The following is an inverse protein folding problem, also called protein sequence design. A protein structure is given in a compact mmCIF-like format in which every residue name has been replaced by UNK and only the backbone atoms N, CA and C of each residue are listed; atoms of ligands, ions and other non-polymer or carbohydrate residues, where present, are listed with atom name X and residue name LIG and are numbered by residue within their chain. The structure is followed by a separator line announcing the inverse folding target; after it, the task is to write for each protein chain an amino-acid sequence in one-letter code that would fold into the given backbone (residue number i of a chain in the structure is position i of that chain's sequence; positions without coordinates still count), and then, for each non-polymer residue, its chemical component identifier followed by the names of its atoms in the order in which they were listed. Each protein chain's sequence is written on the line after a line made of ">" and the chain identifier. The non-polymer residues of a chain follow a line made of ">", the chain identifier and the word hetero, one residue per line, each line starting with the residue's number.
data_IF_569222239552
#
_entry.id   IF_569222239552
#
_cell.length_a   1.000
_cell.length_b   1.000
_cell.length_c   1.000
_cell.angle_alpha   90.00
_cell.angle_beta   90.00
_cell.angle_gamma   90.00
#
_symmetry.space_group_name_H-M   'P 1'
#
loop_
_entity.id
_entity.type
_entity.pdbx_description
1 polymer ?
#
# COMPACT_ATOMS: atom_id res chain seq x y z
N UNK A 1 -50.20 2.88 42.48
CA UNK A 1 -49.47 1.92 41.83
C UNK A 1 -49.34 2.25 40.74
N UNK A 2 -48.58 2.78 39.93
CA UNK A 2 -47.87 2.03 38.81
C UNK A 2 -48.52 1.48 37.83
N UNK A 3 -48.30 2.06 36.25
CA UNK A 3 -46.60 2.42 35.86
C UNK A 3 -46.68 2.72 34.52
N UNK A 4 -46.04 3.55 34.52
CA UNK A 4 -45.93 4.56 32.95
C UNK A 4 -45.04 3.25 31.97
N UNK A 5 -45.93 3.50 31.18
CA UNK A 5 -45.06 2.54 30.01
C UNK A 5 -44.61 3.62 28.64
N UNK A 6 -43.09 3.74 29.09
CA UNK A 6 -42.40 4.46 27.93
C UNK A 6 -42.10 3.32 26.99
N UNK A 7 -42.93 3.40 25.72
CA UNK A 7 -41.92 2.41 24.93
C UNK A 7 -40.70 2.91 24.06
N UNK A 8 -39.88 2.65 24.74
CA UNK A 8 -38.31 2.97 24.09
C UNK A 8 -38.42 2.34 22.70
N UNK A 9 -38.55 3.14 21.48
CA UNK A 9 -38.63 3.36 20.10
C UNK A 9 -36.94 3.06 20.15
N UNK A 10 -36.35 2.35 20.34
CA UNK A 10 -34.86 1.87 19.89
C UNK A 10 -34.75 1.46 18.61
N UNK A 11 -34.54 3.00 18.16
CA UNK A 11 -34.65 3.02 16.60
C UNK A 11 -32.85 2.21 15.97
N UNK A 12 -33.25 1.21 15.52
CA UNK A 12 -32.41 0.74 14.63
C UNK A 12 -31.90 1.08 13.71
N UNK A 13 -30.40 2.57 14.61
CA UNK A 13 -29.37 2.82 13.58
C UNK A 13 -28.45 2.59 14.12
N UNK A 14 -28.31 1.53 15.00
CA UNK A 14 -26.77 0.98 14.48
C UNK A 14 -26.22 0.23 13.60
N UNK A 15 -27.01 0.52 12.35
CA UNK A 15 -26.63 -0.76 11.36
C UNK A 15 -25.31 0.48 10.29
N UNK A 16 -24.84 1.37 10.43
CA UNK A 16 -24.30 2.17 10.07
C UNK A 16 -22.68 3.28 10.16
N UNK A 17 -22.31 2.72 11.21
CA UNK A 17 -21.35 3.21 11.98
C UNK A 17 -20.38 2.11 13.02
N UNK A 18 -20.52 0.99 12.55
CA UNK A 18 -19.23 -0.03 12.45
C UNK A 18 -18.30 0.73 11.32
N UNK A 19 -17.44 1.47 11.71
CA UNK A 19 -16.79 2.16 10.28
C UNK A 19 -15.85 0.84 10.38
N UNK A 20 -15.11 0.70 9.22
CA UNK A 20 -14.09 -0.26 9.18
C UNK A 20 -12.77 0.15 10.02
N UNK A 21 -12.85 -0.62 10.94
CA UNK A 21 -11.30 -0.86 11.58
C UNK A 21 -10.51 -2.05 11.60
N UNK A 22 -10.92 -2.84 10.07
CA UNK A 22 -10.14 -4.13 9.61
C UNK A 22 -8.97 -3.33 8.76
N UNK A 23 -7.92 -3.82 8.82
CA UNK A 23 -6.83 -2.79 8.84
C UNK A 23 -6.38 -3.61 7.25
N UNK A 24 -6.05 -5.03 7.19
CA UNK A 24 -5.30 -5.95 6.44
C UNK A 24 -6.18 -7.68 6.49
N UNK A 25 -6.43 -7.64 5.09
CA UNK A 25 -7.06 -8.76 5.11
C UNK A 25 -6.15 -9.99 4.57
N UNK A 26 -5.72 -11.11 4.77
CA UNK A 26 -5.12 -12.07 4.69
C UNK A 26 -6.22 -13.23 3.95
N UNK A 27 -5.74 -13.67 2.66
CA UNK A 27 -6.84 -14.62 2.13
C UNK A 27 -6.29 -16.10 1.90
N UNK A 28 -6.60 -16.91 2.13
CA UNK A 28 -6.97 -18.23 2.62
C UNK A 28 -7.57 -19.29 1.86
N UNK A 29 -6.22 -20.25 1.58
CA UNK A 29 -7.85 -21.48 0.57
C UNK A 29 -7.28 -22.93 0.59
N UNK A 30 -8.04 -23.61 1.18
CA UNK A 30 -7.79 -25.29 1.47
C UNK A 30 -8.37 -26.40 0.96
N UNK A 31 -8.20 -27.55 0.74
CA UNK A 31 -8.92 -28.87 0.84
C UNK A 31 -9.00 -29.34 2.53
N UNK A 32 -9.91 -29.32 2.86
CA UNK A 32 -10.24 -30.28 3.98
C UNK A 32 -10.85 -31.40 4.21
N UNK A 33 -10.26 -32.14 4.54
CA UNK A 33 -11.23 -33.71 5.03
C UNK A 33 -11.82 -34.20 6.08
N UNK A 34 -12.88 -35.15 5.61
CA UNK A 34 -13.93 -35.61 7.00
C UNK A 34 -12.39 -35.20 8.21
N UNK A 35 -12.95 -34.84 9.09
CA UNK A 35 -12.43 -35.09 10.27
C UNK A 35 -10.72 -34.01 10.45
N UNK A 36 -10.63 -34.18 9.49
CA UNK A 36 -9.19 -32.92 9.03
C UNK A 36 -9.44 -31.82 10.35
N UNK A 37 -8.68 -30.88 10.34
CA UNK A 37 -8.56 -29.00 10.82
C UNK A 37 -7.80 -28.50 10.07
N UNK A 38 -8.50 -27.37 9.16
CA UNK A 38 -7.47 -26.32 8.94
C UNK A 38 -7.29 -25.41 10.13
N UNK A 39 -5.75 -25.30 10.47
CA UNK A 39 -5.71 -23.68 11.05
C UNK A 39 -4.65 -23.50 10.32
N UNK A 40 -4.89 -21.90 11.08
CA UNK A 40 -4.76 -20.18 10.48
C UNK A 40 -4.10 -19.73 11.67
N UNK A 41 -2.92 -18.73 11.87
CA UNK A 41 -2.23 -18.00 12.78
C UNK A 41 -2.28 -16.85 12.29
N UNK A 42 -2.78 -16.00 12.63
CA UNK A 42 -2.22 -14.92 12.71
C UNK A 42 -2.50 -13.64 13.54
N UNK A 43 -1.80 -12.37 13.57
CA UNK A 43 -1.08 -11.15 14.56
C UNK A 43 -1.86 -10.30 14.67
N UNK A 44 -2.54 -10.03 15.24
CA UNK A 44 -3.21 -8.39 15.40
C UNK A 44 -1.89 -7.79 16.15
N UNK A 45 -1.93 -6.21 15.84
CA UNK A 45 -0.91 -5.39 16.28
C UNK A 45 -1.46 -3.79 16.91
N UNK A 46 -2.49 -4.01 16.74
CA UNK A 46 -3.32 -2.54 17.15
C UNK A 46 -4.90 -3.32 17.70
N UNK A 47 -5.33 -2.64 18.66
CA UNK A 47 -6.58 -3.32 19.27
C UNK A 47 -7.98 -3.00 17.62
N UNK A 48 -8.86 -3.82 17.85
CA UNK A 48 -10.24 -3.27 17.20
C UNK A 48 -10.77 -4.66 16.91
N UNK A 49 -12.23 -4.96 16.01
CA UNK A 49 -12.58 -5.74 15.45
C UNK A 49 -11.16 -6.93 14.66
N UNK A 50 -11.60 -8.48 14.75
CA UNK A 50 -11.09 -9.45 14.11
C UNK A 50 -12.24 -10.33 13.38
N UNK A 51 -12.54 -10.14 12.16
CA UNK A 51 -13.59 -10.89 11.16
C UNK A 51 -12.75 -11.93 10.73
N UNK A 52 -13.58 -13.20 10.88
CA UNK A 52 -13.50 -13.75 10.22
C UNK A 52 -14.20 -14.00 9.09
N UNK A 53 -14.21 -14.72 7.65
CA UNK A 53 -15.22 -14.79 6.74
C UNK A 53 -14.86 -16.35 6.09
N UNK A 54 -15.89 -17.38 6.29
CA UNK A 54 -16.19 -18.44 5.21
C UNK A 54 -16.12 -18.50 4.46
N UNK A 55 -15.92 -19.11 3.12
CA UNK A 55 -16.62 -19.70 2.16
C UNK A 55 -16.52 -21.32 1.84
N UNK A 56 -18.04 -21.79 1.82
CA UNK A 56 -17.29 -23.16 1.81
C UNK A 56 -17.92 -24.41 0.19
N UNK A 57 -16.78 -25.28 0.02
CA UNK A 57 -17.62 -25.88 -1.35
C UNK A 57 -17.31 -27.29 -0.83
N UNK A 58 -18.67 -28.37 -1.18
CA UNK A 58 -19.70 -28.28 -2.01
C UNK A 58 -20.45 -26.95 -0.81
N UNK A 59 -21.98 -26.35 -0.88
CA UNK A 59 -22.62 -25.71 -0.71
C UNK A 59 -23.58 -26.54 -0.01
N UNK A 60 -24.27 -26.13 1.25
CA UNK A 60 -25.39 -26.81 2.09
C UNK A 60 -24.52 -27.57 2.90
N UNK A 61 -23.08 -27.59 3.09
CA UNK A 61 -22.53 -28.49 3.82
C UNK A 61 -22.11 -27.75 5.24
N UNK A 62 -22.36 -28.36 6.63
CA UNK A 62 -22.31 -27.86 7.68
C UNK A 62 -20.40 -27.68 8.15
N UNK A 63 -20.17 -26.95 8.78
CA UNK A 63 -18.80 -26.87 9.31
C UNK A 63 -18.76 -26.22 10.66
N UNK A 64 -17.52 -26.20 11.14
CA UNK A 64 -17.66 -25.53 12.83
C UNK A 64 -16.15 -24.71 12.39
N UNK A 65 -16.58 -23.36 13.17
CA UNK A 65 -15.14 -22.62 13.35
C UNK A 65 -14.51 -21.68 14.82
N UNK A 66 -13.67 -21.86 15.11
CA UNK A 66 -13.00 -21.23 15.77
C UNK A 66 -12.45 -20.96 16.35
N UNK A 67 -12.11 -19.31 17.11
CA UNK A 67 -11.28 -18.78 17.50
C UNK A 67 -10.58 -18.62 18.55
N UNK A 68 -9.03 -18.77 19.14
CA UNK A 68 -8.38 -18.90 20.08
C UNK A 68 -7.90 -17.22 19.98
N UNK A 69 -7.42 -16.75 20.92
CA UNK A 69 -6.32 -15.81 21.65
C UNK A 69 -5.31 -16.83 22.35
N UNK A 70 -4.23 -16.01 22.13
CA UNK A 70 -2.79 -16.42 22.68
C UNK A 70 -3.30 -17.07 24.20
N UNK A 71 -2.56 -18.23 24.42
CA UNK A 71 -2.41 -19.38 25.93
C UNK A 71 -3.84 -19.39 26.00
N UNK A 72 -4.71 -19.33 25.47
CA UNK A 72 -6.25 -19.66 25.76
C UNK A 72 -6.21 -21.42 25.24
N UNK A 73 -6.60 -21.80 26.17
CA UNK A 73 -7.38 -22.93 25.51
C UNK A 73 -8.80 -23.42 25.21
N UNK A 74 -9.71 -22.53 25.50
CA UNK A 74 -11.31 -22.21 25.19
C UNK A 74 -11.13 -21.43 23.64
N UNK A 75 -11.93 -21.43 23.08
CA UNK A 75 -12.29 -20.32 21.88
C UNK A 75 -12.84 -19.18 22.34
N UNK A 76 -12.76 -18.03 21.97
CA UNK A 76 -13.08 -16.48 22.61
C UNK A 76 -14.74 -16.20 21.62
N UNK A 77 -14.35 -16.90 20.71
CA UNK A 77 -15.44 -16.99 19.79
C UNK A 77 -16.15 -18.47 19.29
N UNK A 78 -16.92 -19.15 18.40
CA UNK A 78 -16.99 -20.14 17.82
C UNK A 78 -18.40 -19.85 17.06
N UNK A 79 -18.34 -20.54 15.72
CA UNK A 79 -19.94 -20.76 15.18
C UNK A 79 -19.84 -21.78 14.62
N UNK A 80 -21.14 -22.17 14.07
CA UNK A 80 -21.35 -23.43 12.87
C UNK A 80 -22.32 -22.66 11.94
N UNK A 81 -21.96 -22.92 10.23
CA UNK A 81 -22.61 -22.34 9.14
C UNK A 81 -22.60 -22.98 8.57
N UNK A 82 -23.74 -22.92 7.27
CA UNK A 82 -23.47 -23.43 5.86
C UNK A 82 -23.11 -22.63 4.63
N UNK A 83 -22.24 -23.27 4.04
CA UNK A 83 -21.70 -22.53 2.46
C UNK A 83 -21.16 -21.19 2.70
N UNK A 84 -21.34 -20.14 3.64
CA UNK A 84 -20.87 -19.06 3.75
C UNK A 84 -21.47 -18.85 5.44
N UNK A 85 -20.17 -18.48 5.84
CA UNK A 85 -20.48 -17.83 7.24
C UNK A 85 -19.51 -16.84 7.69
N UNK A 86 -19.79 -16.21 8.67
CA UNK A 86 -18.59 -15.19 9.83
C UNK A 86 -18.67 -15.39 10.82
N UNK A 87 -17.45 -15.08 11.88
CA UNK A 87 -16.68 -15.20 12.83
C UNK A 87 -16.08 -13.61 13.57
N UNK A 88 -16.76 -13.10 14.22
CA UNK A 88 -15.96 -11.74 14.97
C UNK A 88 -15.96 -12.20 16.38
N UNK A 89 -15.00 -11.23 16.44
CA UNK A 89 -14.45 -11.14 18.32
C UNK A 89 -13.75 -9.71 17.95
N UNK A 90 -12.51 -9.56 18.97
CA UNK A 90 -12.01 -8.00 19.47
C UNK A 90 -10.61 -8.44 19.84
N UNK A 91 -9.75 -7.85 19.20
CA UNK A 91 -8.28 -7.66 19.97
C UNK A 91 -8.49 -6.84 20.80
N UNK A 92 -7.64 -7.29 22.07
CA UNK A 92 -7.36 -6.03 23.20
C UNK A 92 -6.39 -6.28 23.20
N UNK A 93 -5.53 -4.89 24.06
CA UNK A 93 -4.53 -4.68 24.33
C UNK A 93 -3.51 -5.89 24.87
N UNK A 94 -3.90 -6.85 25.62
CA UNK A 94 -3.60 -7.80 26.29
C UNK A 94 -2.77 -9.14 24.90
N UNK A 95 -3.58 -8.94 24.39
CA UNK A 95 -3.57 -10.07 23.39
C UNK A 95 -2.89 -9.34 21.78
N UNK A 96 -2.31 -8.55 21.50
CA UNK A 96 -1.60 -7.82 20.77
C UNK A 96 -0.22 -8.45 20.45
N UNK A 97 0.37 -8.58 19.47
CA UNK A 97 1.99 -8.80 18.78
C UNK A 97 1.88 -10.51 19.44
N UNK A 98 0.96 -11.48 19.65
CA UNK A 98 0.91 -12.87 19.61
C UNK A 98 -0.07 -13.54 18.61
N UNK A 99 0.16 -14.69 18.39
CA UNK A 99 -0.55 -15.39 17.42
C UNK A 99 -1.59 -15.43 17.83
N UNK A 100 -3.01 -15.54 17.15
CA UNK A 100 -3.80 -15.76 17.65
C UNK A 100 -4.12 -17.02 16.53
N UNK A 101 -5.21 -17.46 16.52
CA UNK A 101 -5.14 -19.30 16.10
C UNK A 101 -6.67 -19.02 15.55
N UNK A 102 -7.44 -19.40 14.48
CA UNK A 102 -8.49 -20.18 13.77
C UNK A 102 -8.27 -21.46 13.35
N UNK A 103 -9.29 -22.21 14.06
CA UNK A 103 -9.68 -23.45 13.53
C UNK A 103 -10.83 -23.48 13.03
N UNK A 104 -10.56 -24.26 11.53
CA UNK A 104 -12.06 -25.02 10.97
C UNK A 104 -11.97 -26.41 10.76
N UNK A 105 -13.10 -27.16 11.39
CA UNK A 105 -13.21 -28.17 11.08
C UNK A 105 -14.77 -28.89 10.70
N UNK A 106 -15.12 -30.25 10.18
CA UNK A 106 -16.17 -30.43 9.86
C UNK A 106 -15.91 -31.91 9.81
N UNK A 107 -16.87 -32.52 9.79
CA UNK A 107 -17.42 -33.96 9.89
C UNK A 107 -18.77 -34.99 9.11
N UNK A 108 -18.40 -33.97 7.96
CA UNK A 108 -19.38 -34.38 6.64
C UNK A 108 -18.67 -35.76 5.60
N UNK A 109 -19.43 -36.16 5.08
CA UNK A 109 -18.65 -37.37 4.48
C UNK A 109 -17.71 -37.44 3.33
N UNK A 110 -17.56 -36.16 3.01
CA UNK A 110 -16.88 -35.49 1.66
C UNK A 110 -15.90 -34.38 2.13
N UNK A 111 -14.87 -34.52 1.45
CA UNK A 111 -13.79 -33.02 1.32
C UNK A 111 -14.87 -31.60 1.19
N UNK A 112 -13.98 -30.83 1.91
CA UNK A 112 -15.02 -29.29 1.68
C UNK A 112 -13.20 -28.36 1.27
N UNK A 113 -13.52 -27.84 -0.12
CA UNK A 113 -13.21 -26.47 -0.30
C UNK A 113 -13.33 -25.29 0.62
N UNK A 114 -12.53 -25.11 1.15
CA UNK A 114 -12.70 -23.73 2.04
C UNK A 114 -12.23 -22.47 1.73
N UNK A 115 -12.12 -21.24 1.61
CA UNK A 115 -11.81 -20.10 1.42
C UNK A 115 -12.16 -19.27 2.59
N UNK A 116 -11.32 -18.36 3.30
CA UNK A 116 -11.29 -18.13 4.57
C UNK A 116 -10.56 -16.42 4.28
N UNK A 117 -11.38 -15.44 4.65
CA UNK A 117 -10.73 -14.14 4.72
C UNK A 117 -10.53 -13.78 5.94
N UNK A 118 -9.43 -13.59 6.89
CA UNK A 118 -8.99 -12.93 7.76
C UNK A 118 -8.40 -11.30 7.60
N UNK A 119 -9.57 -10.68 8.72
CA UNK A 119 -9.45 -9.02 8.35
C UNK A 119 -9.28 -8.74 10.07
N UNK A 120 -8.05 -8.54 9.93
CA UNK A 120 -7.43 -7.84 11.54
C UNK A 120 -6.91 -6.44 11.70
N UNK A 121 -6.82 -5.72 13.23
CA UNK A 121 -6.05 -4.91 12.87
C UNK A 121 -4.06 -4.89 13.38
N UNK A 122 -3.42 -4.40 12.28
CA UNK A 122 -2.42 -4.16 12.13
C UNK A 122 -1.86 -2.50 12.20
N UNK A 123 -0.36 -2.11 13.12
CA UNK A 123 -0.33 -1.08 13.57
C UNK A 123 -0.06 -0.17 12.27
N UNK A 124 -0.22 1.16 11.74
CA UNK A 124 -0.13 2.22 10.54
C UNK A 124 -0.91 1.39 9.10
N UNK A 125 -1.45 0.05 9.56
CA UNK A 125 -2.41 -0.02 8.29
C UNK A 125 -3.48 0.62 8.81
N UNK A 126 -4.60 0.05 10.34
CA UNK A 126 -4.97 0.80 10.22
C UNK A 126 -5.50 2.29 9.96
N UNK A 127 -4.12 3.13 10.22
CA UNK A 127 -4.21 4.22 9.66
C UNK A 127 -4.34 4.75 8.03
N UNK A 128 -3.69 3.60 7.43
CA UNK A 128 -4.03 3.75 6.09
C UNK A 128 -5.69 3.61 5.52
N UNK A 129 -6.04 2.68 6.35
CA UNK A 129 -7.88 2.04 5.74
C UNK A 129 -8.61 3.51 6.22
N UNK A 130 -8.26 4.42 7.94
CA UNK A 130 -9.36 5.17 8.09
C UNK A 130 -8.89 6.41 7.55
N UNK A 131 -7.67 6.81 7.16
CA UNK A 131 -7.27 8.12 6.99
C UNK A 131 -7.47 8.26 5.40
N UNK A 132 -6.83 7.12 4.29
CA UNK A 132 -6.93 7.12 3.18
C UNK A 132 -7.81 6.32 2.28
N UNK A 133 -9.03 5.56 3.22
CA UNK A 133 -10.08 4.82 2.62
C UNK A 133 -9.08 3.47 1.69
N UNK A 134 -7.65 3.31 1.36
CA UNK A 134 -7.08 1.99 1.04
C UNK A 134 -6.85 0.57 1.87
N UNK A 135 -7.86 -0.11 0.75
CA UNK A 135 -7.75 -1.51 1.55
C UNK A 135 -6.16 -2.03 1.47
N UNK A 136 -6.00 -2.86 2.51
CA UNK A 136 -4.59 -3.62 2.44
C UNK A 136 -5.34 -4.89 2.82
N UNK A 137 -4.69 -5.96 1.74
CA UNK A 137 -4.51 -7.55 1.79
C UNK A 137 -3.17 -8.23 1.43
N UNK A 138 -3.15 -9.53 1.70
CA UNK A 138 -2.24 -10.36 1.59
C UNK A 138 -2.86 -11.72 1.07
N UNK A 139 -2.29 -12.26 0.03
CA UNK A 139 -2.37 -13.81 0.02
C UNK A 139 -1.47 -14.83 0.53
N UNK A 140 -2.26 -15.89 1.52
CA UNK A 140 -1.35 -16.56 2.31
C UNK A 140 -0.06 -16.82 1.88
N UNK A 141 0.28 -17.19 1.02
CA UNK A 141 1.50 -17.81 0.29
C UNK A 141 2.47 -16.66 -0.48
N UNK A 142 2.29 -15.18 0.12
CA UNK A 142 2.84 -13.56 0.15
C UNK A 142 3.00 -14.09 1.94
N UNK A 143 2.69 -14.70 3.08
CA UNK A 143 2.84 -14.40 3.65
C UNK A 143 2.40 -13.38 4.57
N UNK A 144 2.12 -13.36 6.14
CA UNK A 144 1.53 -12.57 6.85
C UNK A 144 2.90 -11.25 6.98
N UNK A 145 1.68 -10.06 6.29
CA UNK A 145 2.43 -8.55 7.08
C UNK A 145 3.08 -7.97 7.81
N UNK A 146 4.29 -7.81 7.94
CA UNK A 146 5.13 -7.37 9.40
C UNK A 146 4.68 -5.71 9.20
N UNK A 147 4.46 -5.35 11.01
CA UNK A 147 4.07 -3.83 10.98
C UNK A 147 5.69 -2.88 10.25
N UNK A 148 6.19 -3.61 9.90
CA UNK A 148 7.55 -2.71 8.99
C UNK A 148 6.54 -2.23 7.78
N UNK A 149 6.48 -3.42 7.00
CA UNK A 149 5.45 -3.36 5.91
C UNK A 149 4.34 -2.01 5.82
N UNK A 150 3.61 -2.21 6.82
CA UNK A 150 2.40 -1.04 7.15
C UNK A 150 3.44 0.15 7.66
N UNK A 151 4.26 0.67 8.47
CA UNK A 151 5.01 1.81 8.61
C UNK A 151 5.75 2.40 7.13
N UNK A 152 6.24 1.43 6.69
CA UNK A 152 6.41 2.13 4.96
C UNK A 152 5.41 2.77 3.89
N UNK A 153 5.12 1.78 4.35
CA UNK A 153 3.73 2.24 3.38
C UNK A 153 3.04 3.71 3.87
N UNK A 154 2.70 3.66 5.19
CA UNK A 154 1.77 4.51 5.57
C UNK A 154 2.90 6.22 5.79
N UNK A 155 3.92 6.03 5.88
CA UNK A 155 4.89 7.08 5.77
C UNK A 155 5.32 7.41 4.11
N UNK A 156 4.97 6.47 3.23
CA UNK A 156 5.34 6.64 1.84
C UNK A 156 3.95 7.56 1.06
N UNK A 157 2.79 7.02 1.74
CA UNK A 157 1.47 8.01 0.99
C UNK A 157 1.47 9.17 2.14
N UNK A 158 1.72 9.20 3.02
CA UNK A 158 1.35 10.61 3.74
C UNK A 158 2.43 11.75 3.33
N UNK A 159 3.46 10.85 2.85
CA UNK A 159 4.64 11.90 2.13
C UNK A 159 4.33 12.66 0.83
N UNK A 160 3.22 11.94 0.11
CA UNK A 160 2.61 12.29 -1.34
C UNK A 160 1.77 13.71 -0.76
N UNK A 161 0.76 13.52 0.09
CA UNK A 161 -0.23 14.24 -0.40
C UNK A 161 -1.19 14.06 -0.66
N UNK A 162 -2.94 13.93 -0.61
CA UNK A 162 -3.95 13.38 -0.40
C UNK A 162 -4.13 13.60 -1.88
N UNK A 163 -3.90 14.36 -2.32
CA UNK A 163 -4.50 14.70 -3.98
C UNK A 163 -3.62 13.73 -4.81
N UNK A 164 -2.19 13.45 -4.76
CA UNK A 164 -1.55 12.21 -5.48
C UNK A 164 -1.90 11.09 -4.96
N UNK A 165 -2.43 10.14 -4.05
CA UNK A 165 -3.24 9.55 -3.37
C UNK A 165 -4.53 8.79 -3.75
N UNK A 166 -5.68 10.07 -3.37
CA UNK A 166 -6.81 9.55 -3.72
C UNK A 166 -7.46 8.59 -4.38
N UNK A 167 -8.71 7.55 -4.15
CA UNK A 167 -8.72 6.71 -5.46
C UNK A 167 -8.13 6.03 -5.84
N UNK A 168 -6.58 5.75 -5.20
CA UNK A 168 -6.44 4.79 -4.98
C UNK A 168 -7.13 3.33 -4.02
N UNK A 169 -7.57 2.43 -4.63
CA UNK A 169 -8.35 1.42 -3.91
C UNK A 169 -8.03 0.18 -2.92
N UNK A 170 -6.93 0.10 -3.83
CA UNK A 170 -5.89 -1.03 -2.65
C UNK A 170 -4.83 -1.42 -3.00
N UNK A 171 -4.28 -1.86 -1.96
CA UNK A 171 -2.42 -2.51 -2.19
C UNK A 171 -2.74 -4.06 -1.42
N UNK A 172 -2.15 -4.55 -2.90
CA UNK A 172 -2.79 -6.30 -2.71
C UNK A 172 -0.91 -6.38 -2.78
N UNK A 173 -0.63 -7.54 -1.34
CA UNK A 173 0.47 -8.29 -1.62
C UNK A 173 0.44 -10.12 -1.88
N UNK A 174 1.41 -10.09 -3.00
CA UNK A 174 1.20 -11.87 -3.59
C UNK A 174 2.57 -12.33 -3.63
N UNK A 175 2.60 -13.83 -3.85
CA UNK A 175 3.82 -14.47 -3.32
C UNK A 175 4.87 -14.08 -3.94
N UNK A 176 6.13 -14.51 -4.07
CA UNK A 176 7.23 -13.69 -4.42
C UNK A 176 7.66 -13.99 -6.25
N UNK A 177 7.62 -13.54 -7.08
CA UNK A 177 7.92 -13.27 -8.48
C UNK A 177 9.43 -13.49 -8.73
N UNK A 178 9.62 -14.15 -9.61
CA UNK A 178 11.00 -14.06 -10.36
C UNK A 178 11.15 -12.93 -11.74
N UNK A 179 10.22 -12.55 -11.57
CA UNK A 179 9.67 -11.48 -12.89
C UNK A 179 9.40 -9.61 -12.89
N UNK A 180 8.94 -9.99 -11.38
CA UNK A 180 8.26 -8.28 -11.14
C UNK A 180 8.01 -8.35 -9.48
N UNK A 181 8.66 -7.05 -9.48
CA UNK A 181 8.57 -6.98 -7.52
C UNK A 181 7.04 -5.91 -7.65
N UNK A 182 6.56 -5.31 -8.10
CA UNK A 182 4.88 -4.67 -8.07
C UNK A 182 4.77 -4.92 -9.90
N UNK A 183 3.63 -4.03 -9.08
CA UNK A 183 2.26 -3.49 -10.74
C UNK A 183 1.40 -2.91 -10.07
N UNK A 184 1.17 -1.95 -10.91
CA UNK A 184 -0.04 -0.99 -10.97
C UNK A 184 -1.28 -1.71 -12.09
N UNK A 185 -2.53 -1.95 -11.42
CA UNK A 185 -4.14 -2.06 -12.25
C UNK A 185 -4.51 -1.39 -12.68
N UNK A 186 -4.61 -0.45 -13.54
CA UNK A 186 -5.15 0.89 -14.02
C UNK A 186 -6.46 0.63 -13.66
N UNK A 187 -7.43 -0.60 -14.25
CA UNK A 187 -8.85 -0.52 -14.28
C UNK A 187 -9.19 -0.68 -12.56
N UNK A 188 -9.11 -1.23 -12.16
CA UNK A 188 -9.60 -1.54 -10.32
C UNK A 188 -8.70 -0.80 -9.38
N UNK A 189 -7.56 0.06 -9.78
CA UNK A 189 -7.00 0.51 -9.24
C UNK A 189 -6.15 0.09 -7.88
N UNK A 190 -5.55 -0.96 -8.03
CA UNK A 190 -4.94 -1.75 -7.40
C UNK A 190 -3.38 -1.97 -7.53
N UNK A 191 -2.62 -1.50 -6.53
CA UNK A 191 -1.25 -1.71 -6.46
C UNK A 191 -0.82 -3.32 -6.09
N UNK A 192 -0.22 -4.11 -7.33
CA UNK A 192 0.00 -5.14 -6.19
C UNK A 192 1.62 -4.72 -6.12
N UNK A 193 2.10 -5.29 -4.90
CA UNK A 193 3.36 -5.73 -4.19
C UNK A 193 3.28 -7.01 -4.34
N UNK A 194 4.87 -7.79 -4.91
CA UNK A 194 5.62 -9.29 -4.79
C UNK A 194 6.12 -9.01 -3.42
N UNK A 195 6.04 -10.05 -2.76
CA UNK A 195 6.60 -10.17 -1.12
C UNK A 195 8.51 -9.55 -1.29
N UNK A 196 8.39 -8.60 -0.95
CA UNK A 196 9.71 -7.73 -0.87
C UNK A 196 10.07 -7.89 0.57
N UNK A 197 11.27 -7.96 1.31
CA UNK A 197 11.93 -7.83 2.31
C UNK A 197 11.35 -5.92 2.98
N UNK A 198 10.89 -5.44 4.08
CA UNK A 198 10.79 -4.08 4.29
C UNK A 198 12.22 -3.68 3.95
N UNK A 199 12.19 -2.27 3.51
CA UNK A 199 13.55 -1.88 3.55
C UNK A 199 13.61 -0.79 2.44
N UNK A 200 15.09 0.04 2.35
CA UNK A 200 14.91 0.90 1.05
C UNK A 200 14.37 0.21 -0.35
N UNK A 201 14.45 -0.71 -0.92
CA UNK A 201 13.91 -1.05 -1.81
C UNK A 201 12.57 -1.87 -1.84
N UNK A 202 11.68 -2.23 -0.77
CA UNK A 202 10.70 -2.09 -1.17
C UNK A 202 9.95 -0.95 -1.25
N UNK A 203 10.03 0.46 -0.25
CA UNK A 203 9.65 1.70 -0.70
C UNK A 203 10.20 2.59 -1.99
N UNK A 204 11.05 2.07 -2.57
CA UNK A 204 11.88 2.54 -4.33
C UNK A 204 10.72 1.90 -4.88
N UNK A 205 10.19 0.12 -4.98
CA UNK A 205 9.03 -0.18 -5.73
C UNK A 205 7.79 0.16 -5.47
N UNK A 206 7.53 0.46 -4.27
CA UNK A 206 6.28 1.36 -3.47
C UNK A 206 5.98 2.45 -4.53
N UNK A 207 7.50 3.72 -4.25
CA UNK A 207 6.88 4.41 -5.23
C UNK A 207 7.23 4.65 -6.77
N UNK A 208 7.99 3.68 -7.00
CA UNK A 208 7.81 3.19 -8.73
C UNK A 208 6.50 2.78 -8.92
N UNK A 209 5.29 1.91 -8.43
CA UNK A 209 4.11 1.45 -8.54
C UNK A 209 2.96 2.53 -8.60
N UNK A 210 3.49 3.15 -6.98
CA UNK A 210 2.27 4.82 -6.66
C UNK A 210 2.48 5.67 -8.13
N UNK A 211 4.19 5.50 -8.69
CA UNK A 211 4.45 6.59 -10.04
C UNK A 211 3.33 5.99 -11.51
N UNK A 212 3.59 4.93 -11.53
CA UNK A 212 2.22 4.32 -12.26
C UNK A 212 0.96 4.56 -11.96
N UNK A 213 0.64 4.42 -11.09
CA UNK A 213 -0.79 4.88 -10.33
C UNK A 213 -1.26 6.68 -10.50
N UNK A 214 0.03 7.67 -10.22
CA UNK A 214 -0.06 9.02 -10.82
C UNK A 214 0.09 8.93 -11.48
N UNK A 215 0.88 8.69 -12.93
CA UNK A 215 0.83 8.59 -13.93
C UNK A 215 -0.75 8.51 -14.96
N UNK A 216 -1.37 7.43 -14.76
CA UNK A 216 -2.62 6.78 -15.50
C UNK A 216 -3.68 7.45 -14.76
N UNK A 217 -3.96 7.69 -13.80
CA UNK A 217 -4.95 8.29 -12.77
C UNK A 217 -4.66 10.01 -12.75
N UNK A 218 -3.86 10.73 -12.32
CA UNK A 218 -3.47 11.62 -11.60
C UNK A 218 -2.95 12.87 -12.78
N UNK A 219 -2.07 12.50 -13.66
CA UNK A 219 -1.99 13.11 -14.65
C UNK A 219 -2.37 13.85 -15.57
N UNK A 220 -2.55 15.23 -15.87
CA UNK A 220 -3.20 15.67 -16.92
C UNK A 220 -3.08 15.56 -18.50
N UNK A 221 -3.69 15.52 -19.43
CA UNK A 221 -3.54 15.31 -20.47
C UNK A 221 -2.25 16.05 -21.13
N UNK A 222 -1.90 16.83 -20.78
CA UNK A 222 -1.02 18.18 -21.20
C UNK A 222 0.41 17.19 -20.55
N UNK A 223 0.78 17.32 -19.19
CA UNK A 223 1.83 16.25 -18.85
C UNK A 223 2.24 15.13 -19.47
N UNK A 224 1.32 14.45 -19.69
CA UNK A 224 1.16 13.04 -20.19
C UNK A 224 2.29 13.04 -21.45
N UNK A 225 1.14 13.67 -22.82
CA UNK A 225 1.90 14.66 -23.64
C UNK A 225 3.21 15.03 -24.16
N UNK A 226 3.58 16.00 -23.46
CA UNK A 226 5.14 16.43 -22.79
C UNK A 226 5.86 15.07 -22.54
N UNK A 227 5.65 14.57 -21.47
CA UNK A 227 6.39 12.98 -20.94
C UNK A 227 6.64 12.57 -21.97
N UNK A 228 5.34 12.02 -22.85
CA UNK A 228 5.51 11.17 -23.96
C UNK A 228 6.43 11.91 -24.82
N UNK A 229 6.85 12.94 -25.34
CA UNK A 229 7.45 13.89 -26.38
C UNK A 229 8.60 13.69 -26.00
N UNK A 230 9.07 13.87 -24.48
CA UNK A 230 10.67 13.75 -24.39
C UNK A 230 10.86 11.99 -23.99
N UNK A 231 10.55 11.29 -23.71
CA UNK A 231 10.66 9.92 -24.11
C UNK A 231 11.09 9.50 -25.48
N UNK A 232 10.30 9.41 -26.08
CA UNK A 232 10.26 9.31 -27.62
C UNK A 232 11.50 10.12 -28.10
N UNK A 233 11.95 11.57 -28.05
CA UNK A 233 13.42 12.29 -27.81
C UNK A 233 14.44 11.56 -27.23
N UNK A 234 14.25 10.89 -26.51
CA UNK A 234 15.39 10.39 -25.65
C UNK A 234 16.11 8.96 -26.48
N UNK A 235 14.90 8.32 -27.28
CA UNK A 235 15.52 7.42 -28.17
C UNK A 235 15.96 6.11 -27.54
N UNK A 236 17.46 5.81 -28.04
CA UNK A 236 17.98 4.45 -27.45
C UNK A 236 19.40 5.57 -26.85
N UNK A 237 19.36 6.75 -26.71
CA UNK A 237 20.59 7.20 -25.54
C UNK A 237 20.23 7.30 -23.77
N UNK A 238 20.83 6.32 -23.54
CA UNK A 238 20.84 5.84 -22.29
C UNK A 238 21.45 6.94 -20.79
N UNK A 239 21.65 8.00 -21.91
CA UNK A 239 22.24 9.24 -20.74
C UNK A 239 21.09 10.10 -20.82
N UNK A 240 19.67 9.82 -21.55
CA UNK A 240 17.95 10.60 -21.09
C UNK A 240 17.57 9.41 -20.27
N UNK A 241 17.48 8.55 -19.66
CA UNK A 241 17.45 8.00 -18.67
C UNK A 241 17.76 8.06 -17.33
N UNK A 242 17.50 7.92 -16.07
CA UNK A 242 17.52 7.70 -15.32
C UNK A 242 18.00 6.66 -14.67
N UNK A 243 18.96 5.75 -14.35
CA UNK A 243 19.26 4.28 -13.89
C UNK A 243 18.49 3.68 -12.56
N UNK A 244 17.96 2.91 -12.71
CA UNK A 244 16.97 2.33 -11.52
C UNK A 244 17.69 2.35 -10.43
N UNK A 245 17.02 2.89 -9.28
CA UNK A 245 17.69 3.44 -8.50
C UNK A 245 17.86 2.37 -7.29
N UNK A 246 16.96 0.89 -7.40
CA UNK A 246 16.46 -0.09 -6.04
C UNK A 246 17.30 -1.08 -6.39
N UNK A 247 18.08 -1.46 -8.02
CA UNK A 247 19.15 -2.36 -8.18
C UNK A 247 18.19 -3.30 -9.15
N UNK A 248 17.81 -2.71 -10.62
CA UNK A 248 17.02 -3.52 -12.07
C UNK A 248 18.04 -3.00 -12.48
N UNK A 249 17.67 -3.79 -13.66
CA UNK A 249 18.55 -3.45 -14.98
C UNK A 249 19.31 -1.56 -15.40
N UNK A 250 20.12 -1.23 -16.08
CA UNK A 250 20.15 0.01 -15.83
C UNK A 250 19.33 0.62 -16.86
N UNK A 251 18.59 -0.52 -18.26
CA UNK A 251 18.00 -0.34 -18.95
C UNK A 251 16.24 -0.33 -18.89
N UNK A 252 16.10 -0.35 -17.51
CA UNK A 252 14.90 -0.56 -17.15
C UNK A 252 13.85 1.09 -17.81
N UNK A 253 14.02 1.84 -17.21
CA UNK A 253 13.81 3.06 -17.72
C UNK A 253 13.42 3.29 -19.34
N UNK A 254 14.25 2.32 -20.10
CA UNK A 254 13.85 2.54 -21.60
C UNK A 254 12.89 1.49 -22.10
N UNK A 255 12.21 0.92 -21.29
CA UNK A 255 11.52 -0.64 -21.95
C UNK A 255 9.88 0.56 -22.58
N UNK A 256 9.66 1.47 -22.03
CA UNK A 256 8.85 2.31 -21.93
C UNK A 256 8.31 3.54 -21.63
N UNK A 257 7.89 4.64 -22.07
CA UNK A 257 7.26 5.71 -21.62
C UNK A 257 6.66 5.81 -20.19
N UNK A 258 6.44 4.64 -19.48
CA UNK A 258 5.48 4.58 -18.07
C UNK A 258 6.56 4.05 -17.21
N UNK A 259 7.10 3.24 -17.58
CA UNK A 259 8.39 2.90 -17.25
C UNK A 259 9.56 4.24 -16.59
N UNK A 260 9.80 4.91 -17.94
CA UNK A 260 10.37 5.94 -18.06
C UNK A 260 10.04 6.66 -16.80
N UNK A 261 8.94 7.05 -16.44
CA UNK A 261 8.12 8.09 -15.77
C UNK A 261 8.33 7.37 -14.20
N UNK A 262 8.22 6.42 -14.31
CA UNK A 262 7.67 5.50 -12.79
C UNK A 262 9.20 5.47 -12.37
N UNK A 263 10.74 5.37 -12.84
CA UNK A 263 12.11 5.10 -12.24
C UNK A 263 11.84 6.72 -12.46
N UNK A 264 11.59 7.53 -12.92
CA UNK A 264 12.40 8.97 -12.67
C UNK A 264 11.59 9.55 -11.48
N UNK A 265 10.37 9.39 -11.31
CA UNK A 265 9.61 9.75 -10.37
C UNK A 265 10.16 8.90 -8.74
N UNK A 266 10.79 7.58 -8.79
CA UNK A 266 10.96 7.00 -7.45
C UNK A 266 12.45 7.75 -7.74
N UNK A 267 13.59 8.27 -8.38
CA UNK A 267 14.57 8.48 -8.57
C UNK A 267 14.66 9.84 -7.80
N UNK A 268 13.35 11.16 -8.16
CA UNK A 268 13.24 12.00 -7.68
C UNK A 268 12.86 11.82 -6.17
N UNK A 269 12.05 11.32 -5.83
CA UNK A 269 11.65 10.67 -4.36
C UNK A 269 12.60 10.45 -3.22
N UNK A 270 13.93 9.97 -4.20
CA UNK A 270 14.81 9.30 -3.43
C UNK A 270 15.98 10.15 -3.10
N UNK A 271 16.00 10.94 -3.56
CA UNK A 271 16.91 12.31 -3.78
C UNK A 271 16.50 13.68 -5.38
N UNK A 272 16.06 14.10 -4.59
CA UNK A 272 15.55 15.18 -5.63
C UNK A 272 16.66 15.96 -6.16
N UNK A 273 17.62 16.54 -5.32
CA UNK A 273 18.53 17.21 -5.70
C UNK A 273 19.81 16.09 -6.57
N UNK A 274 20.16 15.14 -6.34
CA UNK A 274 20.99 14.48 -6.94
C UNK A 274 20.85 14.35 -8.58
N UNK A 275 19.23 14.17 -8.87
CA UNK A 275 18.68 13.89 -9.77
C UNK A 275 18.38 15.24 -10.58
N UNK A 276 18.44 16.36 -10.08
CA UNK A 276 18.31 17.74 -10.91
C UNK A 276 20.20 18.08 -11.32
N UNK A 277 20.79 17.72 -9.89
CA UNK A 277 22.37 17.57 -10.42
C UNK A 277 23.06 16.94 -11.58
N UNK A 278 22.26 15.76 -11.50
CA UNK A 278 22.61 14.79 -12.73
C UNK A 278 22.31 15.68 -13.94
N UNK A 279 20.98 15.77 -13.97
CA UNK A 279 20.11 16.70 -15.59
C UNK A 279 21.11 17.74 -16.24
N UNK A 280 21.21 18.68 -14.63
CA UNK A 280 22.46 20.01 -15.12
C UNK A 280 23.58 18.99 -15.58
N UNK A 281 24.22 18.57 -14.91
CA UNK A 281 25.56 17.71 -15.47
C UNK A 281 25.84 17.53 -16.57
N UNK A 282 24.66 16.57 -17.17
CA UNK A 282 24.23 16.27 -18.84
C UNK A 282 23.90 17.33 -19.24
N UNK A 283 23.25 18.23 -18.96
CA UNK A 283 22.93 19.10 -20.01
C UNK A 283 24.84 20.31 -20.10
N UNK A 284 24.84 20.57 -19.12
CA UNK A 284 26.27 21.24 -19.24
C UNK A 284 27.83 21.02 -19.57
N UNK A 285 27.98 19.19 -19.71
CA UNK A 285 29.11 18.76 -19.56
C UNK A 285 28.87 17.95 -21.22
N UNK A 286 27.66 17.27 -21.02
CA UNK A 286 27.55 16.33 -22.31
C UNK A 286 26.84 17.34 -23.52
N UNK A 287 26.15 18.37 -23.41
CA UNK A 287 24.95 18.96 -24.01
C UNK A 287 23.54 18.07 -24.27
N UNK A 288 23.78 17.16 -23.69
CA UNK A 288 21.82 16.27 -23.16
C UNK A 288 21.20 16.84 -22.38
N UNK A 289 20.15 17.63 -22.74
CA UNK A 289 18.96 18.36 -21.91
C UNK A 289 18.21 17.58 -21.30
N UNK A 290 17.96 16.27 -21.81
CA UNK A 290 16.48 15.83 -21.92
C UNK A 290 15.87 15.32 -20.61
N UNK A 291 16.84 14.63 -20.00
CA UNK A 291 17.09 14.59 -18.74
C UNK A 291 16.72 15.54 -17.69
N UNK A 292 17.05 16.66 -17.83
CA UNK A 292 16.49 17.64 -17.04
C UNK A 292 15.34 18.24 -17.02
N UNK A 293 14.99 17.94 -18.61
CA UNK A 293 13.31 18.82 -18.70
C UNK A 293 12.61 17.79 -17.92
N UNK A 294 12.86 16.32 -18.35
CA UNK A 294 11.90 15.21 -17.83
C UNK A 294 11.81 15.19 -15.92
N UNK A 295 13.25 16.10 -15.21
CA UNK A 295 13.28 16.09 -13.96
C UNK A 295 12.22 17.34 -13.42
N UNK A 296 12.14 18.33 -14.51
CA UNK A 296 11.16 19.50 -14.38
C UNK A 296 9.53 18.89 -14.64
N UNK A 297 9.57 18.19 -15.44
CA UNK A 297 8.18 17.70 -14.90
C UNK A 297 7.57 16.98 -14.09
N UNK A 298 8.76 16.09 -13.56
CA UNK A 298 8.29 15.80 -11.97
C UNK A 298 8.28 16.55 -10.94
N UNK A 299 8.87 17.82 -11.16
CA UNK A 299 8.55 18.59 -10.14
C UNK A 299 7.51 19.67 -10.24
N UNK A 300 6.59 19.28 -11.72
CA UNK A 300 5.41 19.98 -11.86
C UNK A 300 4.48 19.24 -10.90
N UNK A 301 4.69 17.62 -11.18
CA UNK A 301 3.38 16.98 -10.25
C UNK A 301 3.26 17.24 -8.83
N UNK A 302 4.63 17.85 -8.03
CA UNK A 302 4.65 18.07 -6.78
C UNK A 302 4.54 19.59 -6.70
N UNK A 303 3.77 20.30 -7.77
CA UNK A 303 3.56 21.68 -7.76
C UNK A 303 2.63 22.36 -6.83
N UNK A 304 2.88 22.92 -5.86
CA UNK A 304 1.47 23.61 -5.21
C UNK A 304 1.89 24.88 -5.11
N UNK A 305 1.15 26.19 -4.71
CA UNK A 305 1.04 27.51 -4.32
C UNK A 305 0.68 27.58 -3.03
N UNK A 306 1.53 28.63 -2.32
CA UNK A 306 1.68 29.05 -1.53
C UNK A 306 2.05 30.83 -1.66
N UNK A 307 1.06 31.96 -1.30
CA UNK A 307 0.93 33.17 -0.95
C UNK A 307 0.90 33.64 -2.72
N UNK A 308 0.20 32.95 -3.50
CA UNK A 308 0.75 33.04 -5.25
C UNK A 308 1.74 32.21 -5.48
N UNK A 309 2.50 32.49 -4.84
CA UNK A 309 3.74 31.34 -5.43
C UNK A 309 4.16 30.06 -5.60
N UNK A 310 4.76 29.88 -6.83
CA UNK A 310 4.99 28.51 -7.45
C UNK A 310 5.90 28.04 -6.32
N UNK A 311 5.44 26.77 -5.50
CA UNK A 311 6.27 25.76 -4.85
C UNK A 311 6.76 24.33 -5.40
N UNK A 312 7.29 23.57 -5.00
CA UNK A 312 7.09 21.81 -5.33
C UNK A 312 7.80 21.27 -3.87
N UNK A 313 7.72 20.24 -3.79
CA UNK A 313 8.02 19.19 -3.20
C UNK A 313 9.14 18.55 -2.95
N UNK A 314 10.13 18.54 -2.90
CA UNK A 314 11.24 18.40 -2.48
C UNK A 314 11.39 16.68 -1.78
N UNK A 315 12.28 16.20 -2.12
CA UNK A 315 12.50 14.78 -0.85
C UNK A 315 14.09 14.24 -1.50
N UNK A 316 14.55 13.21 0.14
CA UNK A 316 15.32 12.71 0.02
C UNK A 316 14.50 11.36 1.02
N UNK A 317 15.71 10.38 0.76
CA UNK A 317 15.30 9.32 2.04
C UNK A 317 16.44 9.20 3.01
N UNK A 318 16.24 9.54 4.08
CA UNK A 318 16.97 9.25 5.35
C UNK A 318 17.81 8.23 5.39
N UNK A 319 18.78 7.67 6.86
CA UNK A 319 19.74 6.25 6.70
C UNK A 319 19.14 5.89 8.11
N UNK A 320 17.66 5.08 7.36
CA UNK A 320 17.20 4.15 8.73
C UNK A 320 16.84 2.73 8.07
N UNK A 321 17.00 1.94 8.88
CA UNK A 321 16.66 -0.25 8.73
C UNK A 321 15.62 -0.18 9.99
N UNK A 322 14.85 -0.70 9.62
CA UNK A 322 14.23 -1.37 8.35
C UNK A 322 12.94 -0.46 7.78
N UNK A 323 13.09 0.48 8.70
CA UNK A 323 12.11 1.74 8.23
C UNK A 323 12.67 2.88 8.11
N UNK A 324 12.95 2.98 6.61
CA UNK A 324 13.68 4.37 5.74
C UNK A 324 12.73 5.78 6.22
N UNK A 325 13.14 6.06 7.08
CA UNK A 325 12.41 7.97 6.73
C UNK A 325 12.51 8.62 5.86
N UNK A 326 11.54 8.80 5.26
CA UNK A 326 11.24 9.65 4.05
C UNK A 326 11.12 11.29 4.21
N UNK A 327 12.07 11.85 3.94
CA UNK A 327 12.12 13.67 4.02
C UNK A 327 11.84 14.37 3.18
N UNK A 328 10.86 15.23 3.51
CA UNK A 328 9.91 15.97 2.47
C UNK A 328 10.53 17.70 2.81
N UNK A 329 10.71 18.65 1.90
CA UNK A 329 10.27 19.66 1.95
C UNK A 329 9.75 20.38 0.71
N UNK A 330 9.10 21.64 1.22
CA UNK A 330 8.38 22.57 0.10
C UNK A 330 9.62 23.93 -0.28
N UNK A 331 10.21 24.06 -1.44
CA UNK A 331 11.44 25.09 -1.69
C UNK A 331 10.70 25.88 -3.09
N UNK A 332 10.97 27.02 -3.15
CA UNK A 332 10.39 28.10 -4.38
C UNK A 332 10.79 27.36 -5.70
N UNK A 333 10.34 27.36 -6.97
CA UNK A 333 11.11 27.19 -7.97
C UNK A 333 11.69 28.63 -8.90
N UNK A 334 12.44 28.44 -9.48
CA UNK A 334 13.44 29.83 -10.53
C UNK A 334 12.73 29.50 -11.65
N UNK A 335 12.76 30.93 -11.95
CA UNK A 335 12.23 31.35 -13.29
C UNK A 335 12.78 29.97 -14.51
N UNK A 336 13.62 28.91 -14.72
CA UNK A 336 13.99 28.23 -15.42
C UNK A 336 13.50 26.51 -15.29
N UNK A 337 12.33 26.64 -14.09
CA UNK A 337 11.33 25.85 -13.02
C UNK A 337 12.37 24.64 -12.74
N UNK A 338 13.66 25.25 -12.00
CA UNK A 338 14.08 24.25 -10.94
C UNK A 338 14.02 24.45 -9.61
N UNK A 339 14.21 23.26 -8.26
CA UNK A 339 13.69 23.44 -7.25
C UNK A 339 15.06 24.70 -6.94
N UNK A 340 14.50 25.52 -5.70
CA UNK A 340 15.59 26.29 -4.94
C UNK A 340 16.46 25.84 -3.88
N UNK A 341 17.43 25.24 -4.03
CA UNK A 341 18.21 24.93 -2.71
C UNK A 341 18.89 25.80 -1.90
N UNK A 342 19.28 27.37 -2.29
CA UNK A 342 19.96 28.44 -2.09
C UNK A 342 19.93 28.52 -0.62
N UNK A 343 18.41 28.57 0.27
CA UNK A 343 17.97 28.76 1.38
C UNK A 343 18.19 27.47 2.43
N UNK A 344 18.38 27.49 3.53
CA UNK A 344 18.20 26.63 4.30
C UNK A 344 16.52 25.89 4.63
N UNK A 345 16.58 24.71 4.56
CA UNK A 345 15.48 24.12 3.88
C UNK A 345 15.26 22.94 5.46
N UNK A 346 13.86 23.87 5.42
CA UNK A 346 12.93 22.92 6.53
C UNK A 346 12.71 21.46 6.00
N UNK A 347 13.09 20.47 6.35
CA UNK A 347 12.44 19.09 5.98
C UNK A 347 11.48 18.54 7.30
N UNK A 348 10.53 17.92 6.66
CA UNK A 348 9.28 17.54 7.51
C UNK A 348 10.00 15.69 7.54
N UNK A 349 9.88 15.07 8.45
CA UNK A 349 10.57 14.18 8.18
C UNK A 349 8.91 12.90 8.36
N UNK A 350 8.96 12.24 7.59
CA UNK A 350 7.79 10.92 7.94
C UNK A 350 7.86 9.70 8.37
#
# INVERSE_FOLDING_TARGET
>A
MRTRIFALIALSLATYAVAAQATVIGAYKATVNPGDTLEVSFTPTAPGPVRLHFEIRPLELWASAQLYKPDLDQPVALTMGHSSFDLLAEADTESLNQPWRVVFFHTNSVALTVELDITFPKTFCVEIAAELGIRISYEEEAGELEDHHCDQMWRALRSLGLNLIEGLHQIKFLPPSNEVEGRFLSAERILEMYRTTPGRRFTGVFYHELAHFIHFIKLGASLKREWASLHKNSGADMINYVREPFGGPPTYAMTNEFEDFAVTFSAYVLNTKDLFDLGIARRDNVGKPILLEKAKLIAQVFLHYRDEKPYTYIYRFGSGFPVIPIERAEVPLTPEGLPDFTEPINWERF
#
